data_IF_106625246061
#
_entry.id   IF_106625246061
#
_cell.length_a   1.000
_cell.length_b   1.000
_cell.length_c   1.000
_cell.angle_alpha   90.00
_cell.angle_beta   90.00
_cell.angle_gamma   90.00
#
_symmetry.space_group_name_H-M   'P 1'
#
loop_
_entity.id
_entity.type
_entity.pdbx_description
1 polymer ?
#
# COMPACT_ATOMS: atom_id res chain seq x y z
N UNK A 1 -10.41 -0.53 -9.80
CA UNK A 1 -10.85 -0.99 -8.59
C UNK A 1 -11.29 -0.49 -7.44
N UNK A 2 -12.07 0.51 -6.79
CA UNK A 2 -11.91 1.06 -5.86
C UNK A 2 -11.71 0.64 -4.33
N UNK A 3 -11.20 1.38 -3.46
CA UNK A 3 -11.08 0.44 -2.03
C UNK A 3 -10.85 -0.91 -1.88
N UNK A 4 -9.78 -1.24 -2.57
CA UNK A 4 -9.19 -2.60 -2.23
C UNK A 4 -7.81 -2.46 -2.88
N UNK A 5 -6.70 -3.22 -2.31
CA UNK A 5 -5.40 -3.41 -2.70
C UNK A 5 -6.01 -4.77 -4.54
N UNK A 6 -4.58 -3.95 -5.14
CA UNK A 6 -4.54 -4.75 -6.38
C UNK A 6 -2.89 -5.58 -6.51
N UNK A 7 -2.85 -6.50 -6.54
CA UNK A 7 -1.27 -6.93 -6.88
C UNK A 7 -1.24 -6.38 -8.31
N UNK A 8 -0.03 -5.68 -8.31
CA UNK A 8 0.66 -5.14 -9.71
C UNK A 8 1.75 -6.47 -9.93
N UNK A 9 2.73 -6.46 -8.89
CA UNK A 9 3.96 -7.54 -9.42
C UNK A 9 3.74 -7.77 -7.87
N UNK A 10 4.68 -9.10 -8.49
CA UNK A 10 4.97 -10.52 -7.41
C UNK A 10 5.74 -11.46 -7.96
N UNK A 11 6.34 -11.60 -6.73
CA UNK A 11 7.15 -12.79 -7.53
C UNK A 11 6.98 -14.04 -7.75
N UNK A 12 6.00 -14.08 -7.98
CA UNK A 12 5.02 -15.85 -8.48
C UNK A 12 3.95 -15.09 -9.31
N UNK A 13 3.71 -13.71 -9.94
CA UNK A 13 2.96 -13.23 -10.87
C UNK A 13 1.16 -13.32 -10.19
N UNK A 14 1.00 -13.22 -9.03
CA UNK A 14 0.10 -13.55 -8.25
C UNK A 14 -1.27 -12.80 -8.78
N UNK A 15 -2.48 -13.26 -9.35
CA UNK A 15 -3.27 -12.39 -9.89
C UNK A 15 -3.45 -11.97 -11.01
N UNK A 16 -2.65 -12.05 -11.78
CA UNK A 16 -1.78 -11.84 -13.39
C UNK A 16 -1.38 -10.28 -13.19
N UNK A 17 -0.30 -10.56 -11.78
CA UNK A 17 0.12 -9.51 -11.62
C UNK A 17 1.46 -9.68 -12.73
N UNK A 18 2.70 -8.46 -12.44
CA UNK A 18 3.82 -8.77 -13.71
C UNK A 18 4.97 -10.06 -12.03
N UNK A 19 5.78 -10.96 -12.91
CA UNK A 19 6.64 -11.58 -12.37
C UNK A 19 7.67 -10.83 -12.39
N UNK A 20 8.14 -10.89 -10.83
CA UNK A 20 9.69 -10.11 -10.39
C UNK A 20 10.27 -11.30 -9.77
N UNK A 21 11.86 -11.01 -9.82
CA UNK A 21 12.69 -12.05 -8.96
C UNK A 21 13.46 -11.39 -7.86
N UNK A 22 12.70 -10.53 -6.96
CA UNK A 22 12.80 -10.20 -5.64
C UNK A 22 11.70 -10.74 -4.73
N UNK A 23 12.21 -10.86 -3.28
CA UNK A 23 10.63 -11.25 -2.52
C UNK A 23 10.35 -10.22 -2.56
N UNK A 24 9.27 -9.54 -3.08
CA UNK A 24 8.72 -8.33 -3.11
C UNK A 24 7.70 -8.54 -3.86
N UNK A 25 6.25 -7.32 -3.10
CA UNK A 25 5.51 -7.13 -4.05
C UNK A 25 5.16 -6.04 -4.27
N UNK A 26 4.34 -5.67 -5.22
CA UNK A 26 3.86 -4.29 -5.34
C UNK A 26 2.27 -4.48 -5.83
N UNK A 27 2.11 -3.33 -4.96
CA UNK A 27 0.05 -3.20 -4.72
C UNK A 27 -0.29 -1.75 -4.97
N UNK A 28 -1.76 -1.60 -6.05
CA UNK A 28 -2.00 -0.44 -6.18
C UNK A 28 -3.45 -0.36 -5.02
N UNK A 29 -3.78 0.91 -4.89
CA UNK A 29 -5.28 1.22 -4.71
C UNK A 29 -5.75 2.16 -4.73
N UNK A 30 -7.02 2.27 -5.27
CA UNK A 30 -7.52 3.40 -5.57
C UNK A 30 -8.96 3.56 -4.25
N UNK A 31 -8.46 5.33 -3.68
CA UNK A 31 -9.42 5.17 -2.70
C UNK A 31 -10.43 6.08 -2.84
N UNK A 32 -12.08 6.15 -2.23
CA UNK A 32 -12.71 6.65 -2.24
C UNK A 32 -12.56 7.84 -0.93
N UNK A 33 -13.22 8.72 -0.85
CA UNK A 33 -13.10 9.80 0.15
C UNK A 33 -13.47 9.09 1.25
N UNK A 34 -13.36 8.87 2.57
CA UNK A 34 -13.74 8.42 3.77
C UNK A 34 -13.49 7.27 4.14
N UNK A 35 -13.00 6.16 2.99
CA UNK A 35 -12.57 4.58 3.30
C UNK A 35 -11.70 4.40 3.81
N UNK A 36 -11.71 3.06 4.73
CA UNK A 36 -10.51 2.70 4.72
C UNK A 36 -10.35 1.21 4.77
N UNK A 37 -8.47 0.92 4.70
CA UNK A 37 -8.18 -0.03 3.93
C UNK A 37 -6.91 -0.67 4.89
N UNK A 38 -7.13 -1.73 5.15
CA UNK A 38 -6.24 -2.71 6.26
C UNK A 38 -5.31 -3.44 5.69
N UNK A 39 -4.33 -3.45 5.44
CA UNK A 39 -2.93 -4.48 4.97
C UNK A 39 -2.55 -5.09 6.59
N UNK A 40 -2.04 -6.58 6.18
CA UNK A 40 -1.66 -7.57 7.37
C UNK A 40 0.01 -7.53 6.44
N UNK A 41 0.87 -7.11 7.84
CA UNK A 41 2.12 -7.48 7.20
C UNK A 41 2.95 -8.90 7.87
N UNK A 42 3.02 -9.78 7.41
CA UNK A 42 4.19 -11.17 7.68
C UNK A 42 5.15 -10.41 8.61
N UNK A 43 5.01 -10.96 10.09
CA UNK A 43 6.71 -10.55 10.99
C UNK A 43 7.76 -10.53 9.72
N UNK A 44 8.67 -9.94 10.47
CA UNK A 44 10.05 -9.51 9.45
C UNK A 44 10.10 -8.54 7.99
N UNK A 45 8.90 -8.27 7.58
CA UNK A 45 8.85 -7.90 6.25
C UNK A 45 8.23 -6.29 6.54
N UNK A 46 9.04 -5.82 5.27
CA UNK A 46 8.86 -4.17 5.41
C UNK A 46 7.79 -3.81 4.88
N UNK A 47 7.55 -2.54 4.31
CA UNK A 47 6.98 -2.04 3.90
C UNK A 47 7.26 -0.64 3.68
N UNK A 48 6.88 0.01 2.08
CA UNK A 48 7.09 1.43 1.71
C UNK A 48 5.34 2.28 1.40
N UNK A 49 4.83 2.91 1.75
CA UNK A 49 3.93 3.37 1.24
C UNK A 49 3.87 4.77 0.40
N UNK A 50 3.91 4.51 -0.78
CA UNK A 50 3.58 5.83 -1.44
C UNK A 50 2.27 6.50 -2.41
N UNK A 51 2.28 7.56 -1.40
CA UNK A 51 0.98 8.45 -2.30
C UNK A 51 1.55 9.16 -3.56
N UNK A 52 0.04 8.84 -4.91
CA UNK A 52 0.18 8.60 -6.07
C UNK A 52 -0.24 10.37 -6.18
N UNK A 53 -1.56 10.44 -5.26
CA UNK A 53 -2.80 11.61 -5.27
C UNK A 53 -3.44 11.54 -4.25
N UNK A 54 -4.00 12.27 -3.83
CA UNK A 54 -4.72 13.06 -2.89
C UNK A 54 -4.27 12.78 -1.15
N UNK A 55 -4.78 12.79 -0.45
CA UNK A 55 -3.92 12.40 0.88
C UNK A 55 -4.63 11.14 1.80
N UNK A 56 -4.13 10.66 2.54
CA UNK A 56 -4.25 9.50 3.58
C UNK A 56 -3.81 9.62 4.84
N UNK A 57 -4.44 8.77 5.69
CA UNK A 57 -3.56 9.01 7.16
C UNK A 57 -3.30 7.40 7.06
N UNK A 58 -1.81 6.95 7.52
CA UNK A 58 -1.27 5.45 7.37
C UNK A 58 -0.60 5.74 8.62
N UNK A 59 -1.84 5.15 9.77
CA UNK A 59 -1.44 4.51 11.08
C UNK A 59 -1.30 5.53 12.01
N UNK A 60 -2.33 6.63 11.41
CA UNK A 60 -2.52 8.22 12.42
C UNK A 60 -1.10 9.19 11.90
N UNK A 61 -0.72 9.03 10.86
CA UNK A 61 0.28 9.92 10.09
C UNK A 61 -0.16 10.38 8.94
N UNK A 62 -0.33 11.46 9.01
CA UNK A 62 -0.59 12.43 7.58
C UNK A 62 0.03 12.13 6.69
N UNK A 63 -0.01 12.06 5.12
CA UNK A 63 0.42 11.96 4.07
C UNK A 63 -0.27 12.39 2.66
N UNK A 64 0.52 13.40 1.78
CA UNK A 64 -0.16 14.08 0.87
C UNK A 64 0.50 13.58 -0.15
N UNK A 65 0.14 13.98 -1.51
CA UNK A 65 0.40 13.60 -2.63
C UNK A 65 2.21 13.58 -2.61
N UNK A 66 2.76 12.86 -3.43
CA UNK A 66 3.77 12.13 -3.48
C UNK A 66 5.13 12.24 -2.11
N UNK A 67 4.21 12.50 -1.04
CA UNK A 67 4.69 11.52 0.36
C UNK A 67 4.82 10.05 0.09
N UNK A 68 5.97 9.61 0.88
CA UNK A 68 6.10 8.45 1.62
C UNK A 68 6.25 7.89 2.74
N UNK A 69 6.09 6.79 3.16
CA UNK A 69 6.45 6.37 4.15
C UNK A 69 7.10 5.34 4.28
N UNK A 70 8.50 4.94 4.80
CA UNK A 70 8.54 3.48 5.54
C UNK A 70 7.95 2.53 6.72
N UNK A 71 7.46 1.72 6.51
CA UNK A 71 7.04 1.07 7.53
C UNK A 71 7.90 -0.28 8.19
N UNK A 72 8.38 -0.82 9.16
CA UNK A 72 8.81 -1.52 10.01
C UNK A 72 8.54 -2.12 11.44
N UNK A 73 8.55 -3.22 11.64
CA UNK A 73 8.27 -3.40 12.87
C UNK A 73 6.63 -3.32 13.41
N UNK A 74 5.92 -3.10 12.37
CA UNK A 74 4.36 -3.10 12.34
C UNK A 74 3.83 -4.55 11.53
N UNK A 75 2.63 -5.09 12.03
CA UNK A 75 2.38 -5.60 11.69
C UNK A 75 0.70 -5.59 10.89
N UNK A 76 0.34 -4.51 10.98
CA UNK A 76 -0.97 -4.42 10.77
C UNK A 76 -0.55 -2.69 9.80
N UNK A 77 -1.15 -1.97 8.76
CA UNK A 77 -1.62 -1.36 7.90
C UNK A 77 -2.57 -0.85 8.31
N UNK A 78 -2.83 0.49 8.39
CA UNK A 78 -4.43 1.26 8.50
C UNK A 78 -4.05 2.17 7.57
N UNK A 79 -5.14 2.21 6.25
CA UNK A 79 -4.92 3.49 5.45
C UNK A 79 -6.41 4.16 5.30
N UNK A 80 -6.41 5.20 5.50
CA UNK A 80 -8.12 6.05 5.69
C UNK A 80 -7.45 7.17 4.43
N UNK A 81 -8.71 7.34 3.52
CA UNK A 81 -8.78 7.97 2.24
C UNK A 81 -9.16 9.50 2.78
N UNK A 82 -8.27 10.65 3.30
CA UNK A 82 -9.03 12.18 3.27
C UNK A 82 -9.32 12.73 2.31
N UNK A 83 -9.83 11.90 1.20
CA UNK A 83 -10.17 12.46 -0.02
C UNK A 83 -10.53 11.58 -1.20
N UNK A 84 -10.27 11.55 -2.59
CA UNK A 84 -10.58 10.07 -3.45
C UNK A 84 -8.64 9.81 -3.39
N UNK A 85 -7.84 9.35 -3.39
CA UNK A 85 -6.58 9.22 -3.40
C UNK A 85 -6.25 7.64 -3.94
N UNK A 86 -4.62 7.79 -4.25
CA UNK A 86 -4.34 6.56 -5.17
C UNK A 86 -2.95 6.41 -4.07
N UNK A 87 -2.33 5.32 -3.95
CA UNK A 87 -1.35 5.03 -3.66
C UNK A 87 -0.47 3.65 -4.29
N UNK A 88 0.63 3.48 -3.40
CA UNK A 88 1.53 2.28 -3.77
C UNK A 88 2.43 1.81 -3.11
N UNK A 89 2.07 0.60 -2.82
CA UNK A 89 2.75 -0.63 -1.58
C UNK A 89 3.27 -1.31 -2.10
N UNK A 90 4.79 -0.80 -1.40
CA UNK A 90 6.03 -1.81 -1.75
C UNK A 90 5.89 -2.56 -0.20
N UNK A 91 6.01 -3.88 -0.73
CA UNK A 91 6.60 -5.20 0.49
C UNK A 91 7.56 -6.04 0.02
N UNK A 92 8.18 -5.80 1.19
CA UNK A 92 10.07 -6.25 0.74
C UNK A 92 10.15 -7.49 2.14
N UNK A 93 11.01 -7.93 1.73
CA UNK A 93 11.41 -9.12 2.66
C UNK A 93 12.15 -8.62 3.88
#
# INVERSE_FOLDING_TARGET
RLDRWQVVASKEGREGSLRINQNAAIELANLSAGSELVKELAPGRHAWLQVLRGAVTLNGQSLKSRDGAAVSDETRLTLEANGPAEVMLFELA
#
